data_IF_475736016013
#
_entry.id   IF_475736016013
#
_cell.length_a   1.000
_cell.length_b   1.000
_cell.length_c   1.000
_cell.angle_alpha   90.00
_cell.angle_beta   90.00
_cell.angle_gamma   90.00
#
_symmetry.space_group_name_H-M   'P 1'
#
loop_
_entity.id
_entity.type
_entity.pdbx_description
1 polymer ?
#
# COMPACT_ATOMS: atom_id res chain seq x y z
N UNK A 1 -22.14 4.05 23.58
CA UNK A 1 -20.57 2.84 23.04
C UNK A 1 -20.48 3.07 21.38
N UNK A 2 -18.94 4.40 21.56
CA UNK A 2 -18.77 4.62 20.08
C UNK A 2 -17.79 4.10 19.95
N UNK A 3 -18.14 3.13 19.13
CA UNK A 3 -16.53 2.40 18.36
C UNK A 3 -15.90 3.92 17.39
N UNK A 4 -15.05 4.06 17.72
CA UNK A 4 -14.18 5.12 17.18
C UNK A 4 -13.81 4.80 15.90
N UNK A 5 -14.04 5.32 14.95
CA UNK A 5 -13.83 5.20 13.50
C UNK A 5 -12.38 5.64 13.57
N UNK A 6 -11.21 4.93 12.98
CA UNK A 6 -10.01 5.86 12.67
C UNK A 6 -10.33 6.32 11.80
N UNK A 7 -10.27 7.33 11.34
CA UNK A 7 -11.15 8.20 9.94
C UNK A 7 -9.60 8.49 9.27
N UNK A 8 -8.86 7.85 8.39
CA UNK A 8 -8.45 7.82 7.41
C UNK A 8 -8.76 8.72 6.49
N UNK A 9 -8.65 9.98 6.81
CA UNK A 9 -9.14 11.01 5.71
C UNK A 9 -7.66 11.20 4.56
N UNK A 10 -7.96 9.86 3.55
CA UNK A 10 -7.52 10.07 2.27
C UNK A 10 -7.87 10.89 1.39
N UNK A 11 -8.07 11.71 0.77
CA UNK A 11 -9.05 12.07 -0.87
C UNK A 11 -9.12 11.37 -1.35
N UNK A 12 -9.31 10.08 -1.20
CA UNK A 12 -9.57 9.05 -3.41
C UNK A 12 -10.22 10.02 -4.52
N UNK A 13 -9.11 10.48 -5.56
CA UNK A 13 -9.79 11.44 -6.20
C UNK A 13 -9.99 10.31 -6.89
N UNK A 14 -11.29 9.81 -7.39
CA UNK A 14 -12.04 9.50 -8.57
C UNK A 14 -11.55 9.61 -9.87
N UNK A 15 -11.01 9.12 -10.96
CA UNK A 15 -11.51 9.48 -12.12
C UNK A 15 -11.69 8.48 -13.43
N UNK A 16 -12.26 8.70 -13.87
CA UNK A 16 -12.55 7.85 -16.09
C UNK A 16 -12.96 6.44 -15.73
N UNK A 17 -13.99 5.85 -15.21
CA UNK A 17 -14.64 4.77 -16.01
C UNK A 17 -15.74 5.44 -16.53
N UNK A 18 -15.96 5.08 -18.22
CA UNK A 18 -17.37 5.42 -18.95
C UNK A 18 -18.45 4.58 -17.98
N UNK A 19 -19.65 5.32 -18.11
CA UNK A 19 -21.18 4.80 -17.19
C UNK A 19 -21.79 3.69 -17.90
N UNK A 20 -21.30 3.09 -17.61
CA UNK A 20 -22.83 1.62 -17.96
C UNK A 20 -22.73 1.32 -16.82
N UNK A 21 -24.32 0.53 -16.64
CA UNK A 21 -24.60 0.11 -15.21
C UNK A 21 -23.72 -1.20 -14.99
N UNK A 22 -23.08 -2.26 -15.70
CA UNK A 22 -22.30 -3.02 -15.19
C UNK A 22 -21.01 -2.19 -14.68
N UNK A 23 -20.29 -0.85 -14.80
CA UNK A 23 -19.20 -0.96 -14.31
C UNK A 23 -19.55 -0.08 -12.84
N UNK A 24 -20.76 -0.10 -12.22
CA UNK A 24 -21.14 0.55 -10.55
C UNK A 24 -21.25 -0.95 -10.09
N UNK A 25 -21.23 -2.60 -10.19
CA UNK A 25 -20.90 -3.43 -9.59
C UNK A 25 -19.14 -3.92 -9.40
N UNK A 26 -18.82 -3.64 -10.48
CA UNK A 26 -17.55 -3.93 -10.59
C UNK A 26 -16.77 -2.53 -9.54
N UNK A 27 -17.07 -1.05 -10.01
CA UNK A 27 -16.27 -0.07 -8.77
C UNK A 27 -16.50 -0.63 -7.33
N UNK A 28 -17.59 -1.33 -7.25
CA UNK A 28 -17.83 -1.89 -5.46
C UNK A 28 -16.87 -2.87 -5.33
N UNK A 29 -17.16 -4.03 -6.13
CA UNK A 29 -16.09 -5.06 -5.92
C UNK A 29 -14.97 -4.41 -6.25
N UNK A 30 -14.17 -3.93 -6.92
CA UNK A 30 -12.49 -3.44 -6.75
C UNK A 30 -12.26 -2.30 -6.18
N UNK A 31 -13.26 -1.54 -5.88
CA UNK A 31 -13.19 -0.65 -4.10
C UNK A 31 -13.02 -1.53 -3.21
N UNK A 32 -13.72 -2.26 -2.68
CA UNK A 32 -13.10 -3.39 -1.78
C UNK A 32 -11.84 -4.29 -2.14
N UNK A 33 -11.76 -4.54 -3.17
CA UNK A 33 -10.28 -5.49 -3.25
C UNK A 33 -9.46 -3.98 -3.54
N UNK A 34 -9.42 -3.24 -3.89
CA UNK A 34 -8.50 -1.98 -3.62
C UNK A 34 -8.35 -2.08 -2.19
N UNK A 35 -9.14 -1.73 -1.78
CA UNK A 35 -9.55 -0.94 0.10
C UNK A 35 -8.08 -2.40 0.45
N UNK A 36 -8.76 -3.93 0.04
CA UNK A 36 -8.27 -4.79 0.80
C UNK A 36 -6.94 -4.96 0.44
N UNK A 37 -6.62 -4.60 -0.68
CA UNK A 37 -5.20 -4.57 -1.22
C UNK A 37 -4.14 -3.18 -0.68
N UNK A 38 -5.50 -2.00 -0.38
CA UNK A 38 -4.51 -0.97 0.48
C UNK A 38 -4.32 -1.43 1.77
N UNK A 39 -5.35 -2.08 2.56
CA UNK A 39 -5.22 -2.77 4.12
C UNK A 39 -4.18 -3.32 4.08
N UNK A 40 -3.28 -4.57 3.42
CA UNK A 40 -2.72 -5.68 3.27
C UNK A 40 -1.46 -4.84 2.51
N UNK A 41 -1.10 -3.85 1.71
CA UNK A 41 0.07 -3.30 0.98
C UNK A 41 0.47 -2.11 2.09
N UNK A 42 -0.32 -1.66 2.60
CA UNK A 42 -0.08 -0.51 3.01
C UNK A 42 1.54 -0.56 3.83
N UNK A 43 1.41 -1.82 4.87
CA UNK A 43 2.53 -1.86 5.81
C UNK A 43 3.81 -1.93 5.21
N UNK A 44 3.93 -1.83 3.73
CA UNK A 44 4.90 -2.41 2.70
C UNK A 44 5.53 -0.49 2.70
N UNK A 45 5.02 0.08 2.83
CA UNK A 45 4.82 1.59 2.87
C UNK A 45 5.64 2.41 4.16
N UNK A 46 6.10 1.62 5.06
CA UNK A 46 6.36 2.42 6.31
C UNK A 46 7.42 2.26 6.69
N UNK A 47 8.70 1.34 5.23
CA UNK A 47 10.05 1.78 5.41
C UNK A 47 10.30 2.77 4.48
N UNK A 48 9.38 3.39 3.54
CA UNK A 48 9.98 4.40 2.44
C UNK A 48 9.44 5.67 3.44
N UNK A 49 10.44 6.29 3.66
CA UNK A 49 10.70 7.95 4.32
C UNK A 49 9.32 8.76 3.88
N UNK A 50 8.12 8.96 4.02
CA UNK A 50 7.17 9.86 3.74
C UNK A 50 6.29 9.67 4.65
N UNK A 51 5.45 11.05 4.54
CA UNK A 51 4.17 11.08 5.58
C UNK A 51 3.25 10.76 4.83
N UNK A 52 2.54 9.89 5.85
CA UNK A 52 1.24 9.20 5.46
C UNK A 52 -0.12 10.02 5.52
N UNK A 53 0.17 11.21 5.81
CA UNK A 53 -1.03 12.35 5.85
C UNK A 53 -0.60 13.09 4.42
N UNK A 54 0.50 12.83 3.98
CA UNK A 54 0.83 13.78 2.45
C UNK A 54 0.64 12.72 1.16
N UNK A 55 -0.25 11.93 0.95
CA UNK A 55 -0.16 10.79 0.51
C UNK A 55 -1.22 11.42 -0.35
N UNK A 56 -1.30 11.37 -1.72
CA UNK A 56 -1.95 11.25 -3.27
C UNK A 56 -2.56 9.47 -3.51
N UNK A 57 -3.10 9.15 -3.26
CA UNK A 57 -3.29 7.88 -3.92
C UNK A 57 -3.89 7.77 -5.43
N UNK A 58 -3.63 7.83 -6.51
CA UNK A 58 -4.10 7.66 -8.08
C UNK A 58 -4.19 6.46 -7.84
N UNK A 59 -5.38 6.10 -9.31
CA UNK A 59 -5.16 4.58 -9.40
C UNK A 59 -6.05 4.73 -11.38
N UNK A 60 -5.45 3.84 -12.05
CA UNK A 60 -6.39 2.94 -13.09
C UNK A 60 -6.71 1.78 -12.91
N UNK A 61 -7.82 1.84 -13.44
CA UNK A 61 -8.39 0.27 -13.28
C UNK A 61 -9.35 -0.10 -14.97
N UNK A 62 -9.55 -1.27 -15.19
CA UNK A 62 -10.18 -1.71 -16.35
C UNK A 62 -9.94 -3.17 -17.10
N UNK A 63 -9.92 -3.23 -18.07
CA UNK A 63 -9.88 -4.42 -18.98
C UNK A 63 -8.54 -3.57 -19.20
N UNK A 64 -7.67 -4.99 -19.65
CA UNK A 64 -6.15 -5.14 -20.22
C UNK A 64 -6.16 -4.20 -21.46
N UNK A 65 -6.81 -2.99 -21.56
CA UNK A 65 -6.22 -2.50 -23.53
C UNK A 65 -5.43 -1.34 -22.67
N UNK A 66 -3.86 -1.67 -22.61
CA UNK A 66 -2.78 -0.79 -22.37
C UNK A 66 -2.88 0.67 -22.67
N UNK A 67 -2.85 0.99 -24.56
CA UNK A 67 -3.13 2.22 -25.42
C UNK A 67 -4.49 2.35 -25.10
N UNK A 68 -5.29 1.79 -25.47
CA UNK A 68 -7.17 2.15 -25.56
C UNK A 68 -7.17 2.60 -24.09
N UNK A 69 -7.08 2.42 -23.06
CA UNK A 69 -6.97 3.03 -21.67
C UNK A 69 -6.26 4.14 -21.10
N UNK A 70 -5.28 4.32 -22.44
CA UNK A 70 -4.40 5.23 -21.62
C UNK A 70 -3.52 5.23 -20.97
N UNK A 71 -2.92 3.87 -20.88
CA UNK A 71 -1.98 3.42 -19.30
C UNK A 71 -0.31 3.73 -19.49
N UNK A 72 -0.21 4.68 -20.97
CA UNK A 72 0.99 4.88 -21.71
C UNK A 72 1.26 5.91 -21.38
N UNK A 73 0.03 7.34 -21.66
CA UNK A 73 0.13 8.70 -21.10
C UNK A 73 -0.40 8.27 -20.07
N UNK A 74 -0.65 7.45 -18.78
CA UNK A 74 -0.03 7.77 -17.48
C UNK A 74 0.69 7.68 -16.86
N UNK A 75 1.52 6.56 -17.29
CA UNK A 75 2.76 5.93 -16.91
C UNK A 75 3.79 7.43 -16.89
N UNK A 76 3.62 7.70 -18.41
CA UNK A 76 4.64 8.82 -18.54
C UNK A 76 4.18 10.45 -17.94
N UNK A 77 2.51 10.80 -17.94
CA UNK A 77 2.38 11.33 -17.24
C UNK A 77 2.79 11.30 -15.49
N UNK A 78 2.82 10.26 -14.81
CA UNK A 78 3.67 9.90 -13.73
C UNK A 78 5.09 9.92 -13.38
N UNK A 79 5.94 9.82 -14.53
CA UNK A 79 7.48 10.16 -14.81
C UNK A 79 7.26 11.94 -14.35
N UNK A 80 6.86 12.62 -15.73
CA UNK A 80 6.80 13.53 -15.52
C UNK A 80 6.04 14.41 -14.13
N UNK A 81 5.01 14.28 -13.50
CA UNK A 81 5.15 14.40 -12.03
C UNK A 81 6.06 14.35 -11.07
N UNK A 82 6.85 12.64 -11.13
CA UNK A 82 8.15 12.64 -10.41
C UNK A 82 8.67 13.77 -10.30
N UNK A 83 9.81 14.41 -11.80
CA UNK A 83 10.39 15.47 -11.91
C UNK A 83 9.85 16.52 -11.16
N UNK A 84 8.38 16.65 -11.71
CA UNK A 84 8.38 18.50 -11.33
C UNK A 84 7.57 18.29 -9.65
N UNK A 85 7.36 17.00 -8.82
CA UNK A 85 8.04 17.24 -7.31
C UNK A 85 8.80 17.37 -6.67
N UNK A 86 10.11 16.42 -7.29
CA UNK A 86 11.28 16.49 -6.74
C UNK A 86 12.09 17.87 -7.47
N UNK A 87 11.78 18.94 -8.11
CA UNK A 87 12.20 20.26 -8.69
C UNK A 87 11.11 21.31 -8.07
N UNK A 88 10.02 21.06 -7.71
CA UNK A 88 9.03 22.13 -7.01
C UNK A 88 9.23 22.80 -5.63
N UNK A 89 9.52 24.18 -6.20
CA UNK A 89 10.03 24.58 -4.45
C UNK A 89 8.75 25.29 -3.69
N UNK A 90 7.68 24.81 -4.27
CA UNK A 90 6.33 25.43 -3.66
C UNK A 90 6.28 24.53 -2.41
N UNK A 91 6.08 25.53 -1.09
CA UNK A 91 5.88 25.05 0.35
C UNK A 91 4.26 23.90 0.14
N UNK A 92 3.21 24.31 -0.67
CA UNK A 92 2.20 23.11 -1.08
C UNK A 92 2.47 21.78 -1.48
N UNK A 93 3.02 21.77 -2.43
CA UNK A 93 3.91 20.41 -2.81
C UNK A 93 4.94 19.99 -2.30
N UNK A 94 5.44 20.63 -1.00
CA UNK A 94 6.59 19.72 -0.22
C UNK A 94 5.99 19.06 0.77
N UNK A 95 6.87 17.99 0.26
CA UNK A 95 6.36 16.20 1.28
C UNK A 95 5.21 16.21 0.79
N UNK A 96 4.80 16.00 -0.17
CA UNK A 96 3.55 15.62 -1.22
C UNK A 96 4.02 13.89 -1.14
N UNK A 97 3.76 13.09 -1.63
CA UNK A 97 3.93 11.62 -2.08
C UNK A 97 3.09 11.11 -3.00
N UNK A 98 2.87 11.20 -4.24
CA UNK A 98 2.18 10.42 -5.44
C UNK A 98 2.11 8.80 -5.21
N UNK A 99 1.09 8.03 -4.92
CA UNK A 99 0.89 6.37 -5.14
C UNK A 99 -0.25 6.28 -6.18
N UNK A 100 0.50 6.08 -7.06
CA UNK A 100 -0.18 5.37 -8.63
C UNK A 100 -0.42 3.58 -8.25
N UNK A 101 -1.85 3.37 -8.40
CA UNK A 101 -1.67 1.81 -8.87
C UNK A 101 -2.45 1.60 -9.71
N UNK A 102 -1.92 0.77 -10.88
CA UNK A 102 -2.55 0.22 -12.45
C UNK A 102 -3.06 -1.44 -11.66
N UNK A 103 -4.25 -1.43 -12.31
CA UNK A 103 -5.20 -2.61 -12.03
C UNK A 103 -5.84 -3.06 -13.19
N UNK A 104 -5.17 -3.81 -14.22
CA UNK A 104 -5.49 -5.00 -15.31
C UNK A 104 -5.78 -5.80 -14.86
N UNK A 105 -6.50 -6.88 -15.18
CA UNK A 105 -6.28 -8.19 -15.09
C UNK A 105 -5.51 -9.12 -16.14
N UNK A 106 -4.39 -9.54 -15.93
CA UNK A 106 -3.32 -10.04 -17.00
C UNK A 106 -2.84 -11.63 -16.47
N UNK A 107 -2.85 -11.73 -17.55
CA UNK A 107 -1.58 -13.83 -17.03
C UNK A 107 -0.82 -13.53 -16.11
N UNK A 108 -1.15 -13.94 -14.98
CA UNK A 108 0.11 -13.86 -13.92
C UNK A 108 -0.35 -15.48 -13.18
N UNK A 109 0.80 -15.85 -12.16
CA UNK A 109 1.08 -16.87 -11.87
C UNK A 109 -0.14 -16.98 -10.41
N UNK A 110 1.18 -16.41 -9.62
CA UNK A 110 0.79 -16.48 -8.04
C UNK A 110 1.49 -14.96 -7.67
N UNK A 111 1.34 -14.27 -6.34
CA UNK A 111 2.13 -13.43 -5.66
C UNK A 111 3.47 -13.33 -5.77
N UNK A 112 4.29 -12.49 -6.25
CA UNK A 112 5.87 -12.37 -5.49
C UNK A 112 6.22 -13.32 -4.31
N UNK A 113 7.37 -13.49 -4.04
CA UNK A 113 7.37 -13.86 -2.50
C UNK A 113 7.67 -13.05 -1.75
N UNK A 114 8.43 -11.68 -2.78
CA UNK A 114 8.32 -11.03 -1.45
C UNK A 114 6.83 -9.80 -1.11
N UNK A 115 5.83 -9.57 -1.48
CA UNK A 115 4.38 -9.23 -1.87
C UNK A 115 4.27 -10.12 -0.42
N UNK A 116 4.00 -11.57 -0.79
CA UNK A 116 3.67 -12.62 0.50
C UNK A 116 4.78 -12.27 1.57
N UNK A 117 5.93 -12.53 1.67
CA UNK A 117 6.53 -12.15 2.75
C UNK A 117 6.33 -10.79 3.26
N UNK A 118 6.37 -9.97 2.95
CA UNK A 118 5.66 -8.59 3.24
C UNK A 118 4.63 -8.75 3.86
N UNK A 119 3.05 -9.32 3.35
CA UNK A 119 2.46 -9.29 4.15
C UNK A 119 2.09 -10.27 5.49
N UNK A 120 2.84 -11.26 5.48
CA UNK A 120 2.93 -12.08 6.38
C UNK A 120 3.50 -11.04 7.63
N UNK A 121 4.37 -10.50 7.67
CA UNK A 121 5.56 -9.91 8.26
C UNK A 121 4.58 -8.76 9.15
N UNK A 122 4.17 -7.91 8.68
CA UNK A 122 3.06 -6.93 8.90
C UNK A 122 1.67 -7.47 9.33
N UNK A 123 1.71 -8.25 9.39
CA UNK A 123 0.08 -9.26 10.06
C UNK A 123 0.95 -9.60 10.91
N UNK A 124 2.23 -10.23 11.41
CA UNK A 124 2.81 -10.92 13.01
C UNK A 124 3.16 -9.59 13.76
N UNK A 125 3.40 -8.37 12.83
CA UNK A 125 3.56 -6.98 13.80
C UNK A 125 1.99 -6.79 14.41
N UNK A 126 1.55 -6.72 13.37
CA UNK A 126 -0.64 -6.04 14.05
C UNK A 126 -0.52 -7.12 15.31
N UNK A 127 -0.51 -8.12 14.89
CA UNK A 127 -0.87 -9.34 15.95
C UNK A 127 -0.21 -9.08 17.06
N UNK A 128 0.81 -8.92 17.20
CA UNK A 128 1.77 -8.51 18.20
C UNK A 128 1.33 -7.54 19.16
N UNK A 129 1.48 -6.18 18.30
CA UNK A 129 0.32 -5.14 18.77
C UNK A 129 -0.95 -5.05 19.62
N UNK A 130 -1.20 -5.56 18.41
CA UNK A 130 -2.83 -5.96 19.51
C UNK A 130 -2.93 -6.90 20.64
N UNK A 131 -1.99 -7.97 20.97
CA UNK A 131 -1.94 -8.85 22.37
C UNK A 131 -1.01 -7.46 22.98
N UNK A 132 -0.42 -6.98 22.71
CA UNK A 132 -0.02 -6.17 23.69
C UNK A 132 -0.35 -4.91 24.14
N UNK A 133 -1.38 -4.61 23.14
CA UNK A 133 -2.62 -3.37 23.87
C UNK A 133 -3.56 -3.97 24.82
N UNK A 134 -3.84 -4.80 24.48
CA UNK A 134 -5.26 -6.00 25.51
C UNK A 134 -4.10 -6.36 26.58
N UNK A 135 -3.03 -6.92 26.84
CA UNK A 135 -2.15 -6.90 28.10
C UNK A 135 -2.07 -5.52 28.50
N UNK A 136 -1.12 -4.51 28.39
CA UNK A 136 -1.79 -3.19 28.65
C UNK A 136 -2.55 -2.58 29.41
N UNK A 137 -3.40 -2.74 28.65
CA UNK A 137 -4.96 -2.18 29.61
C UNK A 137 -5.59 -3.07 30.35
N UNK A 138 -5.44 -3.94 30.26
CA UNK A 138 -5.60 -4.90 31.94
C UNK A 138 -4.47 -4.63 33.03
N UNK A 139 -3.36 -4.34 32.49
CA UNK A 139 -2.65 -3.63 34.06
C UNK A 139 -2.78 -2.58 33.78
N UNK A 140 -2.96 -1.42 32.96
CA UNK A 140 -3.65 -0.27 33.54
C UNK A 140 -4.57 -0.27 33.97
N UNK A 141 -5.70 -1.06 33.99
CA UNK A 141 -7.06 -1.07 34.64
C UNK A 141 -6.88 -1.14 36.03
N UNK A 142 -6.07 -2.48 36.27
CA UNK A 142 -5.71 -3.25 37.77
C UNK A 142 -5.07 -2.19 38.49
N UNK A 143 -4.04 -1.06 37.82
CA UNK A 143 -3.86 -0.08 38.63
C UNK A 143 -3.97 0.58 38.79
N UNK A 144 -5.44 0.57 37.88
CA UNK A 144 -6.34 2.54 38.17
C UNK A 144 -6.92 2.24 39.28
N UNK A 145 -7.14 0.63 39.17
CA UNK A 145 -8.38 0.22 40.63
C UNK A 145 -7.73 0.42 42.11
N UNK A 146 -6.47 0.20 41.71
CA UNK A 146 -5.82 0.44 42.80
C UNK A 146 -5.48 1.81 43.43
N UNK A 147 -5.51 2.81 42.44
CA UNK A 147 -5.71 4.16 42.91
C UNK A 147 -4.38 4.99 42.52
N UNK A 148 -3.27 4.05 41.86
CA UNK A 148 -2.25 4.69 41.29
C UNK A 148 -2.39 4.25 39.80
N UNK A 149 -1.13 5.84 39.45
CA UNK A 149 -1.30 5.52 37.70
C UNK A 149 0.00 4.82 37.38
N UNK A 150 -0.07 3.54 36.76
CA UNK A 150 1.03 2.98 36.36
C UNK A 150 2.32 3.67 35.82
N UNK A 151 3.52 3.17 35.97
CA UNK A 151 4.23 3.57 34.67
C UNK A 151 4.94 3.03 33.74
N UNK A 152 5.79 3.05 32.79
CA UNK A 152 5.69 2.90 31.45
C UNK A 152 6.09 1.59 31.70
N UNK A 153 7.23 0.69 32.31
CA UNK A 153 7.90 -0.03 32.69
C UNK A 153 6.86 -0.94 32.99
N UNK A 154 6.23 -0.85 34.07
CA UNK A 154 4.87 -1.94 34.24
C UNK A 154 4.01 -2.47 33.20
N UNK A 155 3.63 -0.96 32.54
CA UNK A 155 2.69 -1.30 31.36
C UNK A 155 3.54 -2.01 30.26
N UNK A 156 4.93 -1.79 29.87
CA UNK A 156 5.65 -2.49 28.62
C UNK A 156 6.60 -3.17 29.45
N UNK A 157 6.41 -4.78 29.31
CA UNK A 157 7.50 -5.43 30.27
C UNK A 157 8.45 -5.73 28.96
N UNK A 158 9.91 -5.44 29.58
CA UNK A 158 11.01 -6.07 29.20
C UNK A 158 10.80 -7.16 28.24
N UNK A 159 10.44 -8.13 28.23
CA UNK A 159 10.10 -9.01 27.14
C UNK A 159 9.19 -8.81 26.05
N UNK A 160 7.92 -7.71 26.37
CA UNK A 160 7.17 -7.59 25.32
C UNK A 160 8.28 -6.20 24.04
N UNK A 161 8.69 -5.76 25.08
CA UNK A 161 10.02 -4.70 24.55
C UNK A 161 10.70 -5.70 23.36
N UNK A 162 11.03 -6.57 23.93
CA UNK A 162 12.27 -7.25 22.92
C UNK A 162 11.44 -7.61 21.49
N UNK A 163 10.24 -8.35 22.11
CA UNK A 163 9.66 -8.97 20.88
C UNK A 163 9.06 -7.78 19.97
N UNK A 164 8.76 -6.60 20.49
CA UNK A 164 8.16 -5.41 19.78
C UNK A 164 9.73 -5.21 18.36
N UNK A 165 10.19 -5.28 19.95
CA UNK A 165 11.94 -5.14 18.91
C UNK A 165 12.92 -5.96 17.88
N UNK A 166 12.43 -7.39 18.20
CA UNK A 166 12.19 -8.18 16.95
C UNK A 166 11.10 -8.54 15.73
N UNK A 167 9.68 -8.01 16.12
CA UNK A 167 9.35 -7.86 14.99
C UNK A 167 9.03 -6.70 13.94
N UNK A 168 10.00 -5.83 14.68
CA UNK A 168 10.49 -4.18 13.80
C UNK A 168 11.94 -4.63 12.82
N UNK A 169 12.80 -5.46 13.37
CA UNK A 169 13.60 -5.93 12.59
C UNK A 169 13.47 -6.68 12.02
N UNK A 170 12.38 -8.03 11.92
CA UNK A 170 12.33 -8.62 11.02
C UNK A 170 11.03 -8.38 9.55
N UNK A 171 10.87 -6.51 10.42
CA UNK A 171 10.18 -5.68 8.75
C UNK A 171 11.51 -4.76 8.44
N UNK A 172 12.86 -4.69 8.28
CA UNK A 172 13.58 -4.14 7.68
C UNK A 172 13.51 -4.89 6.47
N UNK A 173 14.33 -4.28 5.38
CA UNK A 173 14.62 -4.61 3.67
C UNK A 173 15.43 -3.96 3.16
N UNK A 174 16.37 -4.87 2.62
CA UNK A 174 17.28 -4.04 1.89
C UNK A 174 17.46 -3.79 0.15
N UNK A 175 16.37 -4.60 -0.26
CA UNK A 175 15.67 -4.37 -1.02
C UNK A 175 14.65 -3.42 -1.69
N UNK A 176 14.33 -2.71 -2.88
CA UNK A 176 12.90 -1.40 -3.36
C UNK A 176 11.89 -2.16 -3.31
N UNK A 177 10.97 -1.67 -3.17
CA UNK A 177 9.65 -1.95 -3.11
C UNK A 177 9.50 -2.70 -5.02
N UNK A 178 8.71 -3.49 -4.81
CA UNK A 178 8.48 -4.45 -6.39
C UNK A 178 7.65 -3.38 -6.52
N UNK A 179 7.98 -3.24 -7.88
CA UNK A 179 6.88 -2.76 -8.87
C UNK A 179 5.38 -3.57 -9.43
N UNK A 180 6.18 -4.66 -9.40
CA UNK A 180 4.83 -5.76 -9.40
C UNK A 180 4.60 -6.61 -8.40
N UNK A 181 3.26 -6.94 -8.25
CA UNK A 181 2.71 -7.55 -7.35
C UNK A 181 2.70 -9.55 -7.43
N UNK A 182 2.49 -9.70 -8.40
CA UNK A 182 2.43 -10.59 -9.32
C UNK A 182 3.55 -11.38 -10.27
N UNK A 183 4.14 -12.84 -10.21
CA UNK A 183 4.73 -13.13 -10.86
C UNK A 183 4.00 -13.14 -12.52
N UNK A 184 4.52 -12.28 -13.54
CA UNK A 184 3.80 -12.36 -14.95
C UNK A 184 4.33 -13.76 -15.77
N UNK A 185 3.46 -14.05 -16.09
CA UNK A 185 3.87 -15.43 -17.24
C UNK A 185 4.79 -14.51 -18.43
N UNK A 186 4.68 -13.35 -18.85
CA UNK A 186 5.51 -13.10 -19.96
C UNK A 186 5.64 -11.12 -19.37
N UNK A 187 6.81 -11.62 -18.59
CA UNK A 187 7.13 -10.31 -17.55
C UNK A 187 7.76 -9.09 -18.88
N UNK A 188 8.30 -9.77 -19.61
CA UNK A 188 9.16 -9.13 -20.53
C UNK A 188 8.92 -7.99 -21.39
N UNK A 189 7.48 -9.06 -22.27
CA UNK A 189 6.93 -8.26 -23.36
C UNK A 189 5.77 -7.57 -22.58
N UNK A 190 5.48 -7.27 -21.52
CA UNK A 190 3.94 -6.47 -20.53
C UNK A 190 4.57 -5.21 -20.77
N UNK A 191 3.30 -4.53 -21.50
CA UNK A 191 2.96 -3.05 -21.62
C UNK A 191 3.47 -2.61 -20.69
N UNK A 192 2.70 -2.41 -19.43
CA UNK A 192 2.80 -1.62 -18.23
C UNK A 192 4.08 -1.46 -17.45
N UNK A 193 4.57 -2.50 -17.20
CA UNK A 193 6.10 -3.22 -17.01
C UNK A 193 7.49 -2.33 -17.51
N UNK A 194 7.07 -2.75 -18.95
CA UNK A 194 8.09 -1.81 -19.97
C UNK A 194 8.03 -0.58 -20.25
N UNK A 195 7.11 0.01 -19.71
CA UNK A 195 6.25 1.52 -19.80
C UNK A 195 6.71 2.08 -18.22
N UNK A 196 7.24 1.92 -17.08
CA UNK A 196 7.47 1.41 -15.80
C UNK A 196 9.21 1.40 -16.08
N UNK A 197 9.81 0.66 -17.03
CA UNK A 197 11.32 0.39 -17.13
C UNK A 197 11.76 1.36 -17.83
N UNK A 198 10.67 1.64 -19.10
CA UNK A 198 11.37 2.85 -20.18
C UNK A 198 11.07 4.52 -19.18
N UNK A 199 10.16 4.59 -18.42
CA UNK A 199 10.44 5.97 -17.55
C UNK A 199 10.88 5.88 -16.04
N UNK A 200 11.89 4.93 -15.95
CA UNK A 200 12.88 4.87 -14.53
C UNK A 200 11.67 4.72 -13.34
N UNK A 201 10.96 4.36 -13.57
CA UNK A 201 9.79 4.18 -12.28
C UNK A 201 10.37 3.02 -11.29
N UNK A 202 10.99 2.90 -10.57
CA UNK A 202 11.74 1.76 -9.68
C UNK A 202 10.97 1.96 -8.07
N UNK A 203 10.45 2.70 -7.64
CA UNK A 203 10.11 3.11 -6.52
C UNK A 203 11.33 3.36 -5.42
N UNK A 204 12.54 4.11 -6.37
CA UNK A 204 13.61 4.69 -5.24
C UNK A 204 13.22 5.83 -4.27
N UNK A 205 14.15 6.03 -3.02
CA UNK A 205 13.86 6.67 -2.14
C UNK A 205 13.42 7.90 -2.19
N UNK A 206 14.12 8.52 -3.23
CA UNK A 206 14.16 9.84 -3.43
C UNK A 206 13.03 10.09 -4.98
N UNK A 207 12.48 8.97 -5.06
CA UNK A 207 11.10 9.25 -5.94
C UNK A 207 10.07 9.82 -5.08
N UNK A 208 8.88 10.68 -5.66
CA UNK A 208 8.06 10.80 -5.07
C UNK A 208 6.67 10.51 -5.21
N UNK A 209 6.84 9.96 -6.80
CA UNK A 209 5.87 9.13 -7.07
C UNK A 209 6.12 7.76 -6.88
N UNK A 210 5.57 6.68 -6.51
CA UNK A 210 5.45 5.48 -6.45
C UNK A 210 4.47 4.53 -6.80
N UNK A 211 5.02 3.73 -7.62
CA UNK A 211 3.51 2.68 -8.56
C UNK A 211 3.97 1.56 -7.71
N UNK A 212 2.45 1.18 -8.54
CA UNK A 212 2.31 -0.74 -8.37
C UNK A 212 1.52 -1.23 -8.96
N UNK A 213 1.68 -2.01 -10.08
CA UNK A 213 1.00 -2.72 -10.63
C UNK A 213 -0.04 -4.01 -10.27
N UNK A 214 -0.96 -4.00 -9.83
CA UNK A 214 -1.62 -5.08 -9.29
C UNK A 214 -2.75 -5.69 -10.55
N UNK A 215 -2.19 -7.05 -11.08
CA UNK A 215 -2.65 -7.97 -11.38
C UNK A 215 -3.75 -8.98 -10.91
N UNK A 216 -4.55 -8.68 -11.42
CA UNK A 216 -5.85 -9.17 -11.31
C UNK A 216 -6.09 -10.76 -11.80
N UNK A 217 -5.49 -11.95 -11.19
CA UNK A 217 -5.43 -13.33 -11.52
C UNK A 217 -6.84 -13.44 -12.31
N UNK A 218 -6.88 -13.92 -13.81
CA UNK A 218 -8.01 -15.00 -14.12
C UNK A 218 -8.59 -15.65 -14.12
N UNK A 219 -8.51 -16.22 -13.03
CA UNK A 219 -8.81 -17.52 -12.58
C UNK A 219 -10.01 -18.11 -13.69
N UNK A 220 -9.58 -18.83 -14.37
CA UNK A 220 -10.57 -19.96 -15.17
C UNK A 220 -11.47 -18.96 -16.07
N UNK A 221 -11.17 -18.29 -17.34
CA UNK A 221 -11.20 -18.29 -18.68
C UNK A 221 -11.11 -19.02 -19.86
N UNK A 222 -11.13 -20.50 -19.08
CA UNK A 222 -11.22 -21.19 -20.07
C UNK A 222 -12.32 -22.11 -20.16
N UNK A 223 -13.38 -21.37 -21.18
CA UNK A 223 -13.97 -22.24 -22.07
C UNK A 223 -14.58 -21.51 -22.78
#
# INVERSE_FOLDING_TARGET
>A
MSCGNLGISSKVSFSFASPSNRSKAIAGKTSQCILKLFSKNFYFFKHMNFDLEKVLYLFTAGRYEFSNKGGDFFIEALASLNHMLQTSTEKRVSGVTVVAFIIYPAAAHSFNVDTLRGQAVCKQLRETIVKLKENMASRLFDSCLRGRIPDMEELLLPAERVQLKRCILSSKRDTLPPICTHNMVDDVSDPVLNAFRRCQLFNYDHDRVKVWSVFILKEGIEK
#
